data_IF_682902869445
#
_entry.id   IF_682902869445
#
_cell.length_a   1.000
_cell.length_b   1.000
_cell.length_c   1.000
_cell.angle_alpha   90.00
_cell.angle_beta   90.00
_cell.angle_gamma   90.00
#
_symmetry.space_group_name_H-M   'P 1'
#
loop_
_entity.id
_entity.type
_entity.pdbx_description
1 polymer ?
#
# COMPACT_ATOMS: atom_id res chain seq x y z
N UNK A 1 13.88 -24.75 -1.23
CA UNK A 1 14.69 -23.58 -1.46
C UNK A 1 14.80 -22.93 -0.12
N UNK A 2 16.32 -22.14 -0.55
CA UNK A 2 15.86 -20.98 0.98
C UNK A 2 14.75 -20.09 0.61
N UNK A 3 14.13 -19.72 1.95
CA UNK A 3 13.29 -18.45 1.89
C UNK A 3 13.80 -16.95 1.08
N UNK A 4 13.57 -16.76 0.32
CA UNK A 4 14.08 -15.58 -0.54
C UNK A 4 13.67 -14.47 0.29
N UNK A 5 14.28 -13.71 0.40
CA UNK A 5 14.09 -11.87 0.97
C UNK A 5 13.87 -10.86 0.35
N UNK A 6 12.96 -10.08 0.44
CA UNK A 6 12.58 -9.19 -0.79
C UNK A 6 12.61 -7.68 -0.07
N UNK A 7 13.29 -6.98 0.09
CA UNK A 7 13.01 -5.74 0.70
C UNK A 7 12.46 -4.64 -0.18
N UNK A 8 11.05 -3.92 0.63
CA UNK A 8 10.44 -3.07 -0.75
C UNK A 8 10.18 -1.89 0.39
N UNK A 9 11.01 -0.27 -0.30
CA UNK A 9 10.71 0.35 0.38
C UNK A 9 9.35 1.50 -0.19
N UNK A 10 8.36 2.04 0.57
CA UNK A 10 7.19 2.59 0.90
C UNK A 10 7.23 4.06 0.77
N UNK A 11 7.16 4.75 -0.15
CA UNK A 11 7.48 6.03 -0.37
C UNK A 11 5.89 6.58 -0.17
N UNK A 12 5.84 7.93 0.13
CA UNK A 12 4.23 8.67 0.68
C UNK A 12 4.08 9.26 1.79
N UNK A 13 3.35 9.93 2.31
CA UNK A 13 1.66 9.25 2.24
C UNK A 13 1.44 10.63 0.68
N UNK A 14 0.33 10.33 0.09
CA UNK A 14 0.02 11.20 -0.75
C UNK A 14 -1.50 11.49 -0.44
N UNK A 15 -2.60 12.45 -0.30
CA UNK A 15 -3.74 12.58 0.45
C UNK A 15 -4.57 12.43 -1.60
N UNK A 16 -5.96 12.39 -1.60
CA UNK A 16 -6.46 11.73 -2.68
C UNK A 16 -6.55 13.27 -3.72
N UNK A 17 -6.06 14.23 -3.07
CA UNK A 17 -5.93 15.70 -4.06
C UNK A 17 -4.40 16.10 -4.35
N UNK A 18 -3.74 15.30 -3.81
CA UNK A 18 -2.02 14.73 -4.16
C UNK A 18 -2.30 13.90 -5.14
N UNK A 19 -2.50 12.95 -5.23
CA UNK A 19 -2.68 11.88 -6.03
C UNK A 19 -2.03 11.85 -7.41
N UNK A 20 -1.88 12.54 -8.35
CA UNK A 20 -1.40 12.79 -9.29
C UNK A 20 0.26 13.23 -9.13
N UNK A 21 0.70 12.99 -8.36
CA UNK A 21 2.40 13.27 -7.86
C UNK A 21 2.39 11.96 -7.58
N UNK A 22 1.96 10.76 -7.80
CA UNK A 22 2.24 9.65 -7.44
C UNK A 22 2.96 9.07 -8.65
N UNK A 23 4.60 8.67 -8.63
CA UNK A 23 4.73 8.50 -9.59
C UNK A 23 4.74 6.88 -10.70
N UNK A 24 4.38 7.54 -12.26
CA UNK A 24 3.75 6.81 -13.34
C UNK A 24 5.07 5.57 -13.47
N UNK A 25 4.87 4.41 -12.65
CA UNK A 25 5.46 3.47 -12.16
C UNK A 25 5.52 2.21 -12.16
N UNK A 26 5.92 1.49 -12.25
CA UNK A 26 6.17 0.09 -12.18
C UNK A 26 5.89 -0.07 -10.87
N UNK A 27 5.06 -0.93 -10.06
CA UNK A 27 5.36 -0.68 -8.26
C UNK A 27 3.77 -1.80 -7.52
N UNK A 28 3.67 -1.51 -6.79
CA UNK A 28 2.71 -1.85 -5.69
C UNK A 28 2.23 -0.34 -5.07
N UNK A 29 1.04 -0.25 -4.96
CA UNK A 29 0.01 1.00 -4.25
C UNK A 29 -0.47 0.22 -3.35
N UNK A 30 -0.57 1.11 -1.96
CA UNK A 30 -1.46 1.16 -1.46
C UNK A 30 -2.15 1.85 -0.71
N UNK A 31 -3.72 1.53 -0.61
CA UNK A 31 -4.84 2.45 -0.26
C UNK A 31 -5.28 2.08 0.89
N UNK A 32 -5.11 3.69 1.55
CA UNK A 32 -5.72 3.75 3.20
C UNK A 32 -6.41 4.73 2.87
N UNK A 33 -7.97 4.14 4.03
CA UNK A 33 -9.04 5.19 5.06
C UNK A 33 -8.33 5.97 5.59
N UNK A 34 -8.47 7.32 5.47
CA UNK A 34 -7.48 8.15 6.03
C UNK A 34 -8.70 9.69 6.77
N UNK A 35 -8.52 9.80 7.95
CA UNK A 35 -8.92 10.92 8.44
C UNK A 35 -8.18 12.34 8.70
N UNK A 36 -8.34 13.46 7.74
CA UNK A 36 -8.04 14.22 7.96
C UNK A 36 -7.53 15.77 8.66
N UNK A 37 -6.64 16.26 9.71
CA UNK A 37 -7.18 17.42 10.52
C UNK A 37 -6.62 18.48 10.22
N UNK A 38 -7.29 19.21 10.29
CA UNK A 38 -7.01 20.58 9.10
C UNK A 38 -6.37 21.42 10.13
N UNK A 39 -6.54 21.82 11.13
CA UNK A 39 -6.07 22.07 12.30
C UNK A 39 -4.55 21.89 12.48
N UNK A 40 -4.21 20.63 13.08
CA UNK A 40 -3.03 20.33 12.89
C UNK A 40 -2.25 19.54 11.83
N UNK A 41 -2.70 19.99 10.60
CA UNK A 41 -2.38 19.29 9.50
C UNK A 41 -1.66 18.16 9.46
N UNK A 42 -2.35 16.90 10.06
CA UNK A 42 -2.03 15.56 10.09
C UNK A 42 -2.72 15.23 9.49
N UNK A 43 -2.99 13.95 8.98
CA UNK A 43 -3.53 12.37 8.54
C UNK A 43 -3.59 11.76 9.52
N UNK A 44 -4.72 10.81 10.15
CA UNK A 44 -4.57 10.14 10.34
C UNK A 44 -4.60 9.05 9.79
N UNK A 45 -4.08 7.92 9.45
CA UNK A 45 -4.28 6.32 8.33
C UNK A 45 -5.05 5.65 9.69
N UNK A 46 -5.84 4.85 9.18
CA UNK A 46 -7.03 4.11 9.84
C UNK A 46 -7.27 2.70 9.41
N UNK A 47 -7.13 2.67 8.30
CA UNK A 47 -6.73 1.42 7.61
C UNK A 47 -6.84 1.10 6.82
N UNK A 48 -5.56 -0.01 5.85
CA UNK A 48 -4.95 -0.33 5.16
C UNK A 48 -6.51 -1.44 4.07
N UNK A 49 -6.87 -0.47 3.25
CA UNK A 49 -8.12 -0.61 2.49
C UNK A 49 -7.60 -1.71 1.59
N UNK A 50 -6.68 -1.61 0.75
CA UNK A 50 -6.09 -2.76 -0.44
C UNK A 50 -4.87 -1.93 -1.09
N UNK A 51 -4.41 -2.95 -1.84
CA UNK A 51 -3.20 -3.41 -2.24
C UNK A 51 -3.60 -3.77 -3.74
N UNK A 52 -3.08 -2.89 -4.48
CA UNK A 52 -2.68 -2.64 -6.11
C UNK A 52 -0.75 -3.21 -6.65
N UNK A 53 -1.03 -3.64 -7.70
CA UNK A 53 -0.02 -4.03 -8.69
C UNK A 53 0.10 -3.74 -9.88
N UNK A 54 0.62 -2.94 -10.26
CA UNK A 54 0.49 -2.27 -11.98
C UNK A 54 1.96 -2.06 -12.50
N UNK A 55 2.17 -2.10 -13.79
CA UNK A 55 3.43 -1.74 -14.80
C UNK A 55 3.13 -0.10 -14.84
N UNK A 56 1.99 0.59 -14.35
CA UNK A 56 1.96 2.03 -14.43
C UNK A 56 0.85 2.02 -13.02
N UNK A 57 1.76 2.51 -11.53
CA UNK A 57 0.45 2.50 -10.45
C UNK A 57 -0.35 3.72 -10.82
N UNK A 58 -0.22 4.48 -12.22
CA UNK A 58 -1.06 5.64 -11.89
C UNK A 58 -2.79 4.73 -12.74
N UNK A 59 -2.33 3.97 -13.49
CA UNK A 59 -3.41 3.33 -14.21
C UNK A 59 -4.57 2.94 -13.29
N UNK A 60 -4.16 2.45 -11.84
CA UNK A 60 -4.85 1.75 -10.78
C UNK A 60 -5.76 3.15 -10.13
N UNK A 61 -4.80 4.30 -10.01
CA UNK A 61 -5.65 5.25 -9.47
C UNK A 61 -6.70 6.15 -10.42
N UNK A 62 -6.36 6.25 -11.73
CA UNK A 62 -7.33 6.73 -12.73
C UNK A 62 -8.37 6.41 -12.65
N UNK A 63 -8.50 4.64 -12.38
CA UNK A 63 -9.23 3.92 -13.24
C UNK A 63 -10.82 4.14 -11.92
N UNK A 64 -11.95 4.70 -12.67
CA UNK A 64 -13.15 4.82 -11.43
C UNK A 64 -13.94 3.68 -10.97
N UNK A 65 -13.20 2.61 -11.59
CA UNK A 65 -13.73 0.80 -10.96
C UNK A 65 -13.26 1.10 -9.58
N UNK A 66 -12.10 0.93 -9.63
CA UNK A 66 -11.34 1.34 -8.56
C UNK A 66 -11.54 1.90 -7.54
N UNK A 67 -11.68 3.33 -7.69
CA UNK A 67 -12.52 4.41 -6.85
C UNK A 67 -13.63 3.83 -6.27
N UNK A 68 -14.83 3.21 -6.83
CA UNK A 68 -15.91 2.62 -7.09
C UNK A 68 -16.03 1.87 -5.26
N UNK A 69 -14.69 0.70 -5.54
CA UNK A 69 -14.76 -0.80 -4.77
C UNK A 69 -14.57 -0.21 -3.71
N UNK A 70 -12.84 0.82 -3.74
CA UNK A 70 -12.36 1.07 -2.23
C UNK A 70 -13.87 2.27 -1.60
N UNK A 71 -14.58 3.00 -2.09
CA UNK A 71 -15.18 3.96 -1.71
C UNK A 71 -16.46 3.15 -0.92
N UNK A 72 -16.60 1.82 -0.52
CA UNK A 72 -17.30 0.92 0.36
C UNK A 72 -16.23 0.45 1.51
N UNK A 73 -15.38 0.56 1.38
CA UNK A 73 -14.42 0.64 2.68
C UNK A 73 -13.72 2.09 3.14
N UNK A 74 -14.58 2.87 3.21
CA UNK A 74 -14.29 4.50 3.86
C UNK A 74 -15.54 5.17 4.29
N UNK A 75 -15.56 5.55 5.84
CA UNK A 75 -16.50 6.06 6.65
C UNK A 75 -16.88 7.54 6.15
N UNK A 76 -18.18 7.42 6.09
CA UNK A 76 -18.05 9.03 5.68
C UNK A 76 -17.36 9.93 6.73
N UNK A 77 -16.93 11.28 5.54
CA UNK A 77 -15.79 11.71 6.01
C UNK A 77 -14.32 11.82 6.37
N UNK A 78 -14.27 10.14 6.10
CA UNK A 78 -12.77 9.96 5.77
C UNK A 78 -12.41 9.75 4.25
N UNK A 79 -11.70 10.16 3.83
CA UNK A 79 -10.92 10.44 2.56
C UNK A 79 -10.17 8.74 2.47
N UNK A 80 -9.32 8.80 0.93
CA UNK A 80 -8.34 7.86 1.03
C UNK A 80 -6.69 8.75 1.07
N UNK A 81 -5.83 8.02 1.31
CA UNK A 81 -4.29 8.16 1.45
C UNK A 81 -3.44 6.86 0.33
N UNK A 82 -2.41 7.39 -0.17
CA UNK A 82 -1.73 6.41 -0.80
C UNK A 82 -0.33 6.46 -0.37
N UNK A 83 0.17 5.56 -0.68
CA UNK A 83 1.52 4.48 -0.34
C UNK A 83 2.26 4.19 -1.93
N UNK A 84 3.31 4.22 -2.41
CA UNK A 84 3.98 3.56 -3.55
C UNK A 84 5.07 3.07 -3.35
N UNK A 85 5.22 1.36 -3.40
CA UNK A 85 6.39 1.18 -3.38
C UNK A 85 6.93 0.83 -5.42
N UNK A 86 8.54 1.38 -5.44
CA UNK A 86 8.82 0.40 -6.95
C UNK A 86 9.37 -0.85 -6.65
N UNK A 87 8.66 -1.86 -7.49
CA UNK A 87 8.92 -3.35 -7.92
C UNK A 87 9.20 -3.69 -9.33
N UNK A 88 10.34 -3.95 -9.47
CA UNK A 88 10.49 -4.95 -10.67
C UNK A 88 9.53 -5.83 -11.43
N UNK A 89 9.08 -5.64 -12.27
CA UNK A 89 7.90 -6.99 -13.38
C UNK A 89 8.43 -8.14 -12.62
N UNK A 90 10.02 -8.52 -12.28
CA UNK A 90 9.94 -9.68 -11.86
C UNK A 90 9.40 -10.22 -10.74
N UNK A 91 9.23 -9.02 -9.68
CA UNK A 91 9.32 -9.72 -8.41
C UNK A 91 7.70 -9.27 -7.64
N UNK A 92 7.18 -8.17 -8.46
CA UNK A 92 5.72 -7.30 -8.15
C UNK A 92 4.98 -8.67 -8.37
N UNK A 93 4.38 -9.07 -8.70
CA UNK A 93 3.35 -10.54 -9.07
C UNK A 93 3.52 -10.97 -7.73
N UNK A 94 4.79 -11.81 -7.29
CA UNK A 94 5.27 -12.32 -6.06
C UNK A 94 5.11 -11.57 -5.15
N UNK A 95 5.15 -10.34 -4.72
CA UNK A 95 5.41 -9.77 -3.86
C UNK A 95 3.88 -9.13 -3.03
N UNK A 96 3.25 -8.66 -4.23
CA UNK A 96 2.06 -8.55 -4.40
C UNK A 96 0.77 -9.45 -3.93
N UNK A 97 0.94 -11.05 -4.30
CA UNK A 97 0.42 -11.79 -3.55
C UNK A 97 0.65 -12.39 -2.02
N UNK A 98 1.97 -12.16 -1.81
CA UNK A 98 2.38 -12.03 -0.29
C UNK A 98 1.78 -11.35 0.71
N UNK A 99 2.16 -9.93 -0.05
CA UNK A 99 1.34 -8.91 0.61
C UNK A 99 -0.23 -8.98 1.38
N UNK A 100 -1.01 -9.44 0.01
CA UNK A 100 -2.22 -9.82 0.33
C UNK A 100 -2.40 -10.73 0.93
N UNK A 101 -2.28 -12.01 0.66
CA UNK A 101 -1.66 -13.22 1.86
C UNK A 101 -1.85 -12.67 3.15
N UNK A 102 -0.45 -11.95 3.76
CA UNK A 102 -0.33 -11.52 4.60
C UNK A 102 -1.72 -10.97 5.76
N UNK A 103 -1.46 -9.51 4.79
CA UNK A 103 -2.42 -8.36 5.35
C UNK A 103 -3.77 -8.65 5.08
N UNK A 104 -4.40 -9.39 4.10
CA UNK A 104 -5.61 -9.52 4.13
C UNK A 104 -6.64 -8.52 3.69
N UNK A 105 -6.33 -7.52 3.16
CA UNK A 105 -6.78 -6.36 3.10
C UNK A 105 -8.70 -6.26 2.37
N UNK A 106 -9.69 -5.94 3.17
CA UNK A 106 -11.02 -5.56 2.47
C UNK A 106 -11.32 -6.12 1.36
N UNK A 107 -10.45 -4.48 0.45
CA UNK A 107 -10.36 -4.76 -0.96
C UNK A 107 -9.70 -5.72 -2.47
N UNK A 108 -9.27 -6.37 -1.43
CA UNK A 108 -8.41 -7.88 -2.41
C UNK A 108 -9.25 -8.60 -1.76
N UNK A 109 -10.13 -8.91 -1.09
CA UNK A 109 -11.08 -10.32 -0.52
C UNK A 109 -11.34 -11.09 -1.81
N UNK A 110 -11.84 -10.82 -3.08
CA UNK A 110 -12.09 -11.51 -4.36
C UNK A 110 -10.78 -12.23 -4.50
N UNK A 111 -9.71 -11.61 -4.78
CA UNK A 111 -8.29 -12.21 -5.02
C UNK A 111 -7.64 -12.90 -4.39
N UNK A 112 -8.52 -12.55 -2.90
CA UNK A 112 -7.83 -13.82 -1.75
C UNK A 112 -8.84 -15.23 -2.58
N UNK A 113 -10.09 -14.87 -2.41
CA UNK A 113 -11.07 -15.92 -3.10
C UNK A 113 -10.10 -16.59 -3.83
N UNK A 114 -10.10 -16.33 -4.89
CA UNK A 114 -9.58 -16.51 -6.24
C UNK A 114 -7.92 -17.66 -5.99
N UNK A 115 -7.43 -18.48 -5.23
CA UNK A 115 -6.55 -19.04 -4.65
C UNK A 115 -5.60 -17.74 -5.38
N UNK A 116 -5.36 -16.77 -5.11
CA UNK A 116 -3.96 -15.98 -6.06
C UNK A 116 -2.74 -16.91 -5.34
N UNK A 117 -2.08 -17.12 -6.69
CA UNK A 117 -0.77 -18.12 -6.39
C UNK A 117 0.80 -16.83 -5.44
N UNK A 118 1.01 -17.67 -4.79
CA UNK A 118 2.16 -16.81 -4.20
C UNK A 118 3.12 -18.05 -3.57
N UNK A 119 4.54 -17.53 -3.54
CA UNK A 119 5.42 -18.63 -3.01
C UNK A 119 6.00 -17.95 -1.99
N UNK A 120 6.70 -18.81 -0.89
CA UNK A 120 7.24 -18.59 0.33
C UNK A 120 8.36 -17.82 0.28
N UNK A 121 7.92 -16.79 0.81
CA UNK A 121 8.45 -15.17 0.69
C UNK A 121 8.43 -14.48 2.26
N UNK A 122 9.58 -14.02 2.08
CA UNK A 122 10.04 -12.76 3.43
C UNK A 122 9.70 -11.79 2.83
N UNK A 123 8.73 -10.62 3.06
CA UNK A 123 9.26 -9.02 2.69
C UNK A 123 9.81 -8.09 3.86
N UNK A 124 10.25 -7.61 4.19
CA UNK A 124 11.31 -6.57 4.59
C UNK A 124 10.55 -5.25 4.19
N UNK A 125 9.61 -4.29 5.10
CA UNK A 125 8.94 -3.24 4.27
C UNK A 125 9.68 -2.41 5.17
N UNK A 126 10.16 -1.19 4.46
CA UNK A 126 11.07 0.05 5.19
C UNK A 126 10.39 1.14 4.19
N UNK A 127 10.77 2.41 5.33
CA UNK A 127 10.48 3.76 4.87
C UNK A 127 8.50 3.88 5.48
N UNK A 128 7.56 4.27 4.74
CA UNK A 128 6.43 4.33 5.20
C UNK A 128 5.75 3.21 5.01
N UNK A 129 5.81 2.51 6.40
CA UNK A 129 5.00 1.48 6.75
C UNK A 129 3.68 1.59 7.56
N UNK A 130 3.11 2.48 8.11
CA UNK A 130 2.18 2.54 8.72
C UNK A 130 1.48 1.39 8.44
N UNK A 131 0.45 1.00 9.41
CA UNK A 131 -0.32 -0.55 9.44
C UNK A 131 0.14 -1.63 8.80
N UNK A 132 1.76 -1.73 8.60
CA UNK A 132 2.07 -2.94 7.58
C UNK A 132 3.13 -3.60 8.23
N UNK A 133 3.50 -5.03 9.00
CA UNK A 133 4.41 -5.09 9.58
C UNK A 133 5.57 -5.11 9.28
N UNK A 134 6.99 -4.54 9.57
CA UNK A 134 7.78 -4.27 8.97
C UNK A 134 8.85 -5.79 8.29
N UNK A 135 8.04 -6.73 8.85
CA UNK A 135 8.46 -7.77 8.60
C UNK A 135 7.18 -8.97 8.36
N UNK A 136 7.19 -9.43 6.92
CA UNK A 136 5.57 -9.97 6.14
C UNK A 136 6.55 -11.86 6.28
N UNK A 137 6.28 -12.74 6.79
CA UNK A 137 5.97 -14.18 6.22
C UNK A 137 5.08 -14.88 5.75
N UNK A 138 4.72 -14.86 4.39
CA UNK A 138 4.23 -15.68 3.24
C UNK A 138 4.51 -17.12 3.63
N UNK A 139 4.07 -17.81 3.52
CA UNK A 139 4.04 -19.10 3.37
C UNK A 139 3.18 -19.68 2.64
N UNK A 140 3.39 -20.60 1.84
CA UNK A 140 2.56 -21.17 0.71
C UNK A 140 1.75 -22.38 1.24
N UNK A 141 2.08 -22.91 2.21
CA UNK A 141 1.12 -24.23 3.01
C UNK A 141 0.39 -23.64 3.93
N UNK A 142 0.01 -21.85 4.43
CA UNK A 142 -0.92 -21.41 5.58
C UNK A 142 -2.29 -21.68 4.99
N UNK A 143 -2.66 -22.30 5.45
CA UNK A 143 -4.33 -22.84 5.01
C UNK A 143 -5.23 -21.32 5.04
N UNK A 144 -5.74 -20.73 4.32
CA UNK A 144 -6.71 -19.49 4.00
C UNK A 144 -7.41 -19.78 4.85
N UNK A 145 -7.50 -19.06 6.51
CA UNK A 145 -8.29 -18.64 7.81
C UNK A 145 -9.31 -17.37 6.72
N UNK A 146 -10.22 -17.82 7.17
CA UNK A 146 -11.47 -16.88 6.94
C UNK A 146 -11.59 -15.72 8.02
N UNK A 147 -10.71 -15.64 8.72
CA UNK A 147 -10.90 -14.48 9.71
C UNK A 147 -9.98 -13.67 9.40
N UNK A 148 -10.43 -12.31 8.79
CA UNK A 148 -10.23 -11.15 8.72
C UNK A 148 -8.91 -10.84 9.84
N UNK A 149 -8.02 -10.54 10.44
CA UNK A 149 -7.27 -9.86 11.07
C UNK A 149 -8.15 -8.81 12.04
N UNK A 150 -8.33 -8.77 13.24
CA UNK A 150 -8.82 -7.42 13.43
C UNK A 150 -7.78 -6.49 13.76
N UNK A 151 -7.19 -6.04 12.70
CA UNK A 151 -6.71 -4.71 12.40
C UNK A 151 -6.81 -3.81 12.50
N UNK A 152 -8.43 -3.33 12.96
CA UNK A 152 -9.24 -2.62 12.85
C UNK A 152 -9.37 -1.89 14.13
N UNK A 153 -8.25 -0.46 13.97
CA UNK A 153 -8.20 0.13 15.66
C UNK A 153 -6.73 0.97 15.66
N UNK A 154 -5.96 0.08 15.03
CA UNK A 154 -4.58 1.00 15.05
C UNK A 154 -4.43 2.12 14.28
N UNK A 155 -4.96 3.48 14.98
CA UNK A 155 -4.81 4.33 14.71
C UNK A 155 -3.15 5.01 14.35
N UNK A 156 -2.88 5.55 13.07
CA UNK A 156 -1.26 6.45 12.76
C UNK A 156 -1.63 8.04 12.54
N UNK A 157 -1.29 8.73 13.19
CA UNK A 157 -1.09 9.69 13.06
C UNK A 157 0.04 10.50 11.58
N UNK A 158 0.14 10.70 10.99
CA UNK A 158 1.16 10.87 10.11
C UNK A 158 0.85 13.03 10.04
N UNK A 159 2.41 13.81 10.09
CA UNK A 159 2.25 15.33 9.09
C UNK A 159 1.99 15.08 7.67
N UNK A 160 1.18 15.85 7.53
CA UNK A 160 1.13 16.47 5.93
C UNK A 160 1.79 16.94 5.59
N UNK A 161 2.70 17.74 5.97
CA UNK A 161 3.79 18.41 5.86
C UNK A 161 5.02 17.87 5.32
N UNK A 162 5.21 16.38 6.06
CA UNK A 162 6.54 15.73 5.37
C UNK A 162 6.35 15.03 4.28
N UNK A 163 5.05 14.97 3.55
CA UNK A 163 4.51 14.57 2.02
C UNK A 163 5.39 15.59 1.01
N UNK A 164 4.90 16.83 1.61
CA UNK A 164 5.61 17.54 0.53
C UNK A 164 7.08 17.81 0.28
N UNK A 165 7.87 17.83 1.37
CA UNK A 165 9.08 17.82 1.71
C UNK A 165 10.44 16.60 1.05
N UNK A 166 9.35 15.49 1.04
CA UNK A 166 10.27 14.15 0.21
C UNK A 166 10.30 14.06 -1.30
N UNK A 167 9.08 14.57 -1.65
CA UNK A 167 9.12 14.56 -3.10
C UNK A 167 10.64 15.56 -3.80
N UNK A 168 10.68 16.55 -3.58
CA UNK A 168 11.57 17.89 -3.48
C UNK A 168 12.93 17.01 -3.57
N UNK A 169 13.18 16.16 -2.39
CA UNK A 169 14.95 15.77 -2.19
C UNK A 169 15.13 14.61 -3.35
N UNK A 170 14.18 13.66 -3.63
CA UNK A 170 14.00 12.29 -4.38
C UNK A 170 14.68 13.56 -5.86
N UNK A 171 13.77 14.22 -6.05
CA UNK A 171 13.96 14.64 -7.65
C UNK A 171 15.57 15.63 -7.70
N UNK A 172 15.65 16.41 -6.67
CA UNK A 172 17.19 17.06 -6.87
C UNK A 172 18.08 15.66 -6.86
N UNK A 173 18.63 14.76 -6.23
CA UNK A 173 19.43 13.58 -6.19
C UNK A 173 19.47 13.38 -8.14
N UNK A 174 18.39 13.05 -8.57
CA UNK A 174 18.28 12.38 -9.90
C UNK A 174 19.00 13.41 -11.14
N UNK A 175 19.07 15.19 -10.85
CA UNK A 175 19.03 15.73 -11.99
C UNK A 175 20.75 16.67 -11.63
N UNK A 176 21.38 15.88 -10.67
CA UNK A 176 22.93 15.86 -10.46
C UNK A 176 23.77 15.01 -11.13
N UNK A 177 23.36 13.38 -11.97
CA UNK A 177 24.22 12.73 -12.44
C UNK A 177 24.33 12.68 -14.20
#
# INVERSE_FOLDING_TARGET
>A
MPDQTVIIHIKGYWREKDKLEIPERSGLLFVYESKFNEVEETADLLNLIYIGADENIRSIIEDPGSHENWDHYIAPGNTRCFAFAEADQQYRKRVHAAYIHCLRTPGNYNQLCEHYPFETLTIVSTGKTALIDPVLLARKNRPFSSRIPDRFGARVSIPVRAVQLFNRHDEEKRVAI
#
